data_IF_419342119770
#
_entry.id   IF_419342119770
#
_cell.length_a   1.000
_cell.length_b   1.000
_cell.length_c   1.000
_cell.angle_alpha   90.00
_cell.angle_beta   90.00
_cell.angle_gamma   90.00
#
_symmetry.space_group_name_H-M   'P 1'
#
loop_
_entity.id
_entity.type
_entity.pdbx_description
1 polymer ?
#
# COMPACT_ATOMS: atom_id res chain seq x y z
N UNK A 1 -21.41 44.78 -18.40
CA UNK A 1 -20.20 44.48 -18.46
C UNK A 1 -19.28 44.02 -17.20
N UNK A 2 -19.55 44.88 -16.72
CA UNK A 2 -18.16 44.25 -15.19
C UNK A 2 -18.75 43.62 -14.10
N UNK A 3 -19.88 43.05 -14.54
CA UNK A 3 -20.50 41.71 -13.93
C UNK A 3 -20.06 40.06 -14.45
N UNK A 4 -20.13 40.42 -15.32
CA UNK A 4 -19.94 39.05 -16.49
C UNK A 4 -18.42 38.73 -16.75
N UNK A 5 -17.06 39.62 -16.32
CA UNK A 5 -15.66 39.52 -16.02
C UNK A 5 -15.48 39.30 -14.44
N UNK A 6 -16.10 39.69 -12.90
CA UNK A 6 -16.14 38.85 -12.01
C UNK A 6 -17.29 37.36 -12.42
N UNK A 7 -18.16 36.96 -12.91
CA UNK A 7 -18.49 35.63 -13.12
C UNK A 7 -17.46 34.71 -13.28
N UNK A 8 -16.93 34.83 -14.82
CA UNK A 8 -15.65 34.61 -15.39
C UNK A 8 -14.05 34.06 -14.32
N UNK A 9 -13.90 35.21 -13.39
CA UNK A 9 -12.72 35.12 -12.95
C UNK A 9 -13.14 34.11 -11.82
N UNK A 10 -14.56 33.88 -10.79
CA UNK A 10 -15.22 32.97 -9.99
C UNK A 10 -14.98 31.85 -10.70
N UNK A 11 -14.86 31.64 -11.83
CA UNK A 11 -15.28 29.99 -12.50
C UNK A 11 -14.21 29.32 -12.53
N UNK A 12 -12.50 30.57 -12.58
CA UNK A 12 -11.66 29.70 -12.97
C UNK A 12 -10.47 29.31 -11.65
N UNK A 13 -11.04 29.58 -10.92
CA UNK A 13 -10.49 29.27 -9.20
C UNK A 13 -10.87 27.81 -8.63
N UNK A 14 -11.41 26.66 -9.59
CA UNK A 14 -11.71 25.16 -9.08
C UNK A 14 -10.67 24.46 -10.07
N UNK A 15 -9.95 24.68 -9.69
CA UNK A 15 -8.60 23.76 -10.09
C UNK A 15 -8.51 22.63 -8.69
N UNK A 16 -9.18 21.92 -8.93
CA UNK A 16 -8.87 20.80 -7.96
C UNK A 16 -8.04 19.97 -8.57
N UNK A 17 -6.24 20.08 -7.59
CA UNK A 17 -5.25 19.87 -8.05
C UNK A 17 -5.32 17.96 -7.34
N UNK A 18 -5.96 17.57 -8.64
CA UNK A 18 -6.13 15.75 -8.09
C UNK A 18 -4.12 15.78 -8.11
N UNK A 19 -3.74 15.51 -6.93
CA UNK A 19 -2.84 14.26 -6.59
C UNK A 19 -3.01 13.35 -7.40
N UNK A 20 -2.59 12.63 -8.32
CA UNK A 20 -2.23 11.30 -8.73
C UNK A 20 -1.03 11.01 -7.97
N UNK A 21 -1.68 9.80 -7.22
CA UNK A 21 -0.11 9.13 -6.44
C UNK A 21 0.12 7.96 -7.71
N UNK A 22 1.26 8.37 -7.90
CA UNK A 22 2.03 7.34 -9.19
C UNK A 22 2.51 6.05 -8.18
N UNK A 23 1.80 5.36 -8.30
CA UNK A 23 2.28 3.99 -7.60
C UNK A 23 2.85 2.81 -8.88
N UNK A 24 3.81 2.79 -8.79
CA UNK A 24 4.57 1.89 -9.87
C UNK A 24 4.77 0.41 -9.22
N UNK A 25 4.94 -0.92 -9.84
CA UNK A 25 4.14 -0.93 -10.84
C UNK A 25 2.62 -0.63 -11.21
N UNK A 26 2.17 -0.02 -11.60
CA UNK A 26 0.72 0.74 -11.81
C UNK A 26 -0.54 -0.46 -10.96
N UNK A 27 -0.57 -0.16 -10.34
CA UNK A 27 -1.90 -1.42 -9.77
C UNK A 27 -3.17 -1.05 -11.05
N UNK A 28 -3.93 -2.49 -10.96
CA UNK A 28 -5.28 -2.37 -12.14
C UNK A 28 -6.35 -2.22 -11.50
N UNK A 29 -6.22 -2.23 -10.43
CA UNK A 29 -7.81 -1.71 -9.22
C UNK A 29 -7.03 -0.89 -8.10
N UNK A 30 -7.35 0.70 -7.84
CA UNK A 30 -6.71 1.25 -6.45
C UNK A 30 -8.13 2.02 -5.73
N UNK A 31 -8.88 1.71 -4.86
CA UNK A 31 -9.71 2.11 -4.05
C UNK A 31 -9.37 2.96 -2.67
N UNK A 32 -9.11 4.45 -2.88
CA UNK A 32 -8.71 5.31 -1.63
C UNK A 32 -9.73 5.13 -0.39
N UNK A 33 -9.68 4.56 0.40
CA UNK A 33 -10.47 4.72 2.11
C UNK A 33 -9.99 5.69 2.93
N UNK A 34 -11.05 6.34 3.78
CA UNK A 34 -10.25 7.16 4.85
C UNK A 34 -9.62 6.20 5.86
N UNK A 35 -8.47 7.53 6.53
CA UNK A 35 -7.88 6.97 7.42
C UNK A 35 -6.25 6.64 7.27
N UNK A 36 -5.39 6.41 7.59
CA UNK A 36 -4.21 5.90 7.72
C UNK A 36 -3.49 4.95 8.71
N UNK A 37 -3.04 3.77 7.91
CA UNK A 37 -2.40 3.35 8.94
C UNK A 37 -0.43 3.75 8.64
N UNK A 38 -0.02 3.87 10.59
CA UNK A 38 0.07 4.93 10.91
C UNK A 38 1.55 3.71 11.67
N UNK A 39 2.73 3.46 10.84
CA UNK A 39 3.44 2.69 11.20
C UNK A 39 4.65 3.49 12.16
N UNK A 40 4.47 2.79 13.82
CA UNK A 40 5.55 3.14 14.99
C UNK A 40 6.77 2.89 15.02
N UNK A 41 7.40 3.53 15.90
CA UNK A 41 8.56 3.34 16.15
C UNK A 41 9.48 1.23 16.22
N UNK A 42 8.06 0.35 16.36
CA UNK A 42 8.36 -0.93 16.19
C UNK A 42 7.23 -1.44 15.48
N UNK A 43 7.56 -2.08 14.45
CA UNK A 43 6.35 -3.01 13.32
C UNK A 43 6.83 -4.23 14.01
N UNK A 44 5.39 -4.71 13.86
CA UNK A 44 5.47 -6.28 14.04
C UNK A 44 4.75 -6.77 12.83
N UNK A 45 5.21 -8.06 12.77
CA UNK A 45 5.04 -8.94 10.88
C UNK A 45 4.75 -9.79 11.15
N UNK A 46 3.75 -11.13 10.77
CA UNK A 46 3.65 -11.93 10.51
C UNK A 46 3.82 -12.51 8.61
N UNK A 47 4.17 -13.83 8.64
CA UNK A 47 4.61 -14.41 7.53
C UNK A 47 4.29 -15.52 7.55
N UNK A 48 3.12 -16.56 6.71
CA UNK A 48 3.36 -18.05 6.40
C UNK A 48 4.79 -18.59 5.84
N UNK A 49 5.07 -19.71 6.64
CA UNK A 49 6.55 -20.56 5.72
C UNK A 49 6.66 -20.06 4.69
N UNK A 50 6.17 -20.56 3.50
CA UNK A 50 5.32 -20.21 2.18
C UNK A 50 6.14 -18.69 1.89
N UNK A 51 5.85 -17.60 2.94
CA UNK A 51 5.87 -16.35 2.04
C UNK A 51 6.99 -15.61 2.85
N UNK A 52 7.55 -15.77 4.18
CA UNK A 52 8.67 -16.18 5.18
C UNK A 52 10.15 -15.44 4.17
N UNK A 53 10.22 -15.64 3.06
CA UNK A 53 11.48 -14.96 1.96
C UNK A 53 10.67 -13.46 1.43
N UNK A 54 9.28 -13.11 1.18
CA UNK A 54 9.26 -12.15 0.92
C UNK A 54 8.95 -10.71 1.87
N UNK A 55 8.55 -11.15 2.98
CA UNK A 55 9.03 -10.43 4.43
C UNK A 55 10.15 -10.03 4.43
N UNK A 56 10.96 -11.46 4.36
CA UNK A 56 13.01 -10.55 4.55
C UNK A 56 12.92 -9.49 3.27
N UNK A 57 12.51 -9.45 2.38
CA UNK A 57 12.58 -9.11 1.07
C UNK A 57 12.31 -7.31 1.22
N UNK A 58 11.08 -7.74 2.08
CA UNK A 58 10.44 -5.99 2.38
C UNK A 58 11.13 -5.38 3.26
N UNK A 59 11.67 -6.45 3.99
CA UNK A 59 12.44 -5.59 5.01
C UNK A 59 13.77 -4.93 5.11
N UNK A 60 14.08 -5.34 4.15
CA UNK A 60 15.47 -5.27 3.29
C UNK A 60 15.66 -4.19 2.21
N UNK A 61 14.15 -3.96 1.72
CA UNK A 61 14.36 -3.51 0.75
C UNK A 61 13.41 -1.82 1.23
N UNK A 62 12.77 -2.25 1.65
CA UNK A 62 12.06 -0.87 2.50
C UNK A 62 12.69 -0.55 4.06
N UNK A 63 12.60 -1.51 4.91
CA UNK A 63 12.33 -0.90 6.04
C UNK A 63 14.22 -0.72 6.49
N UNK A 64 14.81 -1.62 5.91
CA UNK A 64 16.29 -0.95 6.20
C UNK A 64 16.99 0.54 5.44
N UNK A 65 15.73 1.18 5.01
CA UNK A 65 16.09 3.01 5.07
C UNK A 65 15.16 3.70 6.13
N UNK A 66 14.72 2.77 7.00
CA UNK A 66 14.16 3.73 7.81
C UNK A 66 14.78 3.52 9.10
N UNK A 67 14.29 4.39 10.39
CA UNK A 67 14.55 3.86 11.42
C UNK A 67 13.85 2.87 12.46
N UNK A 68 12.64 2.46 11.68
CA UNK A 68 11.51 1.43 12.04
C UNK A 68 12.04 -0.02 12.48
N UNK A 69 11.95 -0.27 14.09
CA UNK A 69 12.62 -1.55 14.17
C UNK A 69 11.63 -2.81 14.06
N UNK A 70 11.69 -4.04 13.28
CA UNK A 70 11.10 -4.74 13.35
C UNK A 70 10.70 -6.10 14.39
N UNK A 71 9.68 -6.66 14.22
CA UNK A 71 9.66 -7.91 14.81
C UNK A 71 8.65 -8.89 14.25
N UNK A 72 9.15 -10.48 14.44
CA UNK A 72 8.48 -11.58 14.00
C UNK A 72 7.58 -11.79 15.00
N UNK A 73 6.03 -11.93 14.78
CA UNK A 73 4.83 -12.57 15.50
C UNK A 73 4.04 -13.49 14.81
N UNK A 74 3.60 -14.42 15.41
CA UNK A 74 2.99 -15.44 15.01
C UNK A 74 1.42 -15.02 14.59
N UNK A 75 0.65 -14.34 15.13
CA UNK A 75 -0.56 -13.90 14.90
C UNK A 75 -1.04 -12.05 15.16
N UNK A 76 -1.79 -11.72 14.63
CA UNK A 76 -2.17 -10.31 14.97
C UNK A 76 -0.87 -9.44 14.59
N UNK A 77 -0.12 -9.49 13.45
CA UNK A 77 0.70 -8.32 13.19
C UNK A 77 0.29 -7.25 12.46
N UNK A 78 1.32 -6.29 12.86
CA UNK A 78 1.11 -5.17 11.86
C UNK A 78 0.72 -4.80 10.16
N UNK A 79 1.64 -5.76 9.91
CA UNK A 79 1.97 -6.40 8.56
C UNK A 79 1.56 -7.53 8.50
N UNK A 80 0.98 -8.48 7.89
CA UNK A 80 0.81 -9.49 7.31
C UNK A 80 1.18 -10.19 6.05
N UNK A 81 1.43 -10.93 5.50
CA UNK A 81 1.76 -12.30 4.23
C UNK A 81 1.17 -13.05 4.35
N UNK A 82 0.41 -13.71 3.75
CA UNK A 82 -0.32 -14.78 3.56
C UNK A 82 -0.89 -14.70 1.59
N UNK A 83 -0.92 -16.36 1.51
CA UNK A 83 -1.60 -16.59 0.15
C UNK A 83 -2.61 -16.76 0.20
N UNK A 84 -3.20 -16.36 -0.88
CA UNK A 84 -4.40 -16.58 -1.28
C UNK A 84 -4.89 -16.93 -3.09
N UNK A 85 -5.17 -18.34 -3.19
CA UNK A 85 -4.90 -18.75 -4.05
C UNK A 85 -6.60 -18.41 -5.08
N UNK A 86 -7.45 -17.27 -5.05
CA UNK A 86 -8.68 -16.94 -5.25
C UNK A 86 -8.14 -16.00 -6.07
N UNK A 87 -6.84 -15.67 -5.97
CA UNK A 87 -6.07 -14.49 -7.19
C UNK A 87 -5.83 -15.04 -8.48
N UNK A 88 -5.78 -14.40 -9.80
CA UNK A 88 -5.41 -14.93 -10.79
C UNK A 88 -3.60 -15.16 -10.53
N UNK A 89 -3.19 -15.96 -11.41
CA UNK A 89 -1.64 -16.21 -11.46
C UNK A 89 -0.74 -14.41 -11.56
N UNK A 90 0.07 -14.57 -10.66
CA UNK A 90 1.20 -13.10 -10.45
C UNK A 90 -0.32 -12.62 -9.92
N UNK A 91 -1.20 -12.73 -9.54
CA UNK A 91 -2.19 -11.65 -8.75
C UNK A 91 -1.52 -11.17 -7.74
N UNK A 92 -1.84 -10.13 -6.97
CA UNK A 92 -1.43 -9.51 -5.63
C UNK A 92 -2.59 -8.63 -4.96
N UNK A 93 -3.21 -8.36 -4.03
CA UNK A 93 -3.54 -7.28 -3.01
C UNK A 93 -2.99 -6.69 -1.87
N UNK A 94 -2.88 -5.59 -1.63
CA UNK A 94 -2.42 -4.76 -0.35
C UNK A 94 -3.74 -4.50 0.19
N UNK A 95 -4.16 -4.53 1.29
CA UNK A 95 -5.20 -3.92 2.03
C UNK A 95 -4.35 -2.95 2.99
N UNK A 96 -4.97 -2.04 3.35
CA UNK A 96 -4.38 -0.92 4.20
C UNK A 96 -5.34 -0.62 4.60
N UNK A 97 -5.49 -0.64 6.50
CA UNK A 97 -6.57 -0.24 7.48
C UNK A 97 -5.75 0.52 8.70
N UNK A 98 -6.30 1.26 9.10
CA UNK A 98 -5.55 1.82 10.14
C UNK A 98 -4.62 0.80 11.19
N UNK A 99 -5.62 -0.04 11.67
CA UNK A 99 -4.52 -0.95 12.48
C UNK A 99 -4.03 -2.16 11.74
N UNK A 100 -4.03 -2.30 10.55
CA UNK A 100 -3.01 -3.43 9.71
C UNK A 100 -2.94 -3.63 8.57
N UNK A 101 -2.05 -3.87 8.13
CA UNK A 101 -1.54 -4.13 6.31
C UNK A 101 -1.34 -5.47 6.36
N UNK A 102 -2.15 -5.91 4.93
CA UNK A 102 -2.38 -7.09 4.72
C UNK A 102 -2.14 -7.43 3.20
N UNK A 103 -0.97 -8.01 2.60
CA UNK A 103 -0.48 -8.36 1.86
C UNK A 103 -0.59 -9.61 1.35
N UNK A 104 -1.32 -10.15 0.33
CA UNK A 104 -1.76 -11.36 -0.27
C UNK A 104 -1.55 -11.90 -1.88
N UNK A 105 -0.98 -12.81 -1.55
CA UNK A 105 -0.83 -12.90 -3.57
C UNK A 105 -1.40 -14.79 -3.90
N UNK A 106 -1.10 -14.78 -4.92
CA UNK A 106 -1.63 -16.49 -5.69
C UNK A 106 -0.34 -17.16 -5.73
N UNK A 107 0.95 -16.30 -5.98
CA UNK A 107 1.92 -16.92 -5.93
C UNK A 107 3.33 -16.27 -5.85
N UNK A 108 4.11 -16.95 -6.14
CA UNK A 108 5.72 -15.68 -5.93
C UNK A 108 5.91 -14.44 -6.89
N UNK A 109 5.14 -14.69 -7.78
CA UNK A 109 5.36 -13.38 -9.21
C UNK A 109 4.21 -12.27 -8.27
N UNK A 110 3.05 -12.84 -7.62
CA UNK A 110 2.56 -11.94 -7.39
C UNK A 110 2.74 -10.93 -6.33
N UNK A 111 3.52 -11.77 -4.75
CA UNK A 111 4.23 -11.04 -4.01
C UNK A 111 6.04 -10.29 -4.31
N UNK A 112 6.33 -10.71 -5.53
CA UNK A 112 7.27 -9.47 -6.09
C UNK A 112 6.73 -8.28 -6.58
N UNK A 113 5.69 -8.18 -6.96
CA UNK A 113 5.37 -7.32 -7.87
C UNK A 113 4.14 -6.78 -6.34
N UNK A 114 3.71 -7.37 -5.76
CA UNK A 114 3.50 -6.50 -3.85
C UNK A 114 4.69 -5.82 -3.38
N UNK A 115 5.66 -6.40 -3.04
CA UNK A 115 7.06 -5.19 -2.74
C UNK A 115 7.39 -4.33 -3.48
N UNK A 116 7.23 -4.91 -4.80
CA UNK A 116 7.95 -3.55 -5.51
C UNK A 116 6.97 -2.34 -5.59
N UNK A 117 5.42 -2.42 -5.12
CA UNK A 117 4.39 -2.02 -5.20
C UNK A 117 4.33 -0.65 -3.56
N UNK A 118 5.09 -1.47 -2.58
CA UNK A 118 5.09 -0.87 -1.38
C UNK A 118 6.00 0.26 -1.39
#
# INVERSE_FOLDING_TARGET
MKHLIFTALFLLSYTVAVRAQIVFPTPNQVEMQTGNLILGKKVSMYAEDTTAFYLNLFREEVLSHTPIKWQKKESKADICWITDSSLPPEGYRIRIHPQQMVISASDKGGFTYAVQTL
#
